data_IF_984243346057
#
_entry.id   IF_984243346057
#
_cell.length_a   1.000
_cell.length_b   1.000
_cell.length_c   1.000
_cell.angle_alpha   90.00
_cell.angle_beta   90.00
_cell.angle_gamma   90.00
#
_symmetry.space_group_name_H-M   'P 1'
#
loop_
_entity.id
_entity.type
_entity.pdbx_description
1 polymer ?
#
# COMPACT_ATOMS: atom_id res chain seq x y z
N UNK A 1 7.60 2.36 21.38
CA UNK A 1 6.61 2.73 20.92
C UNK A 1 5.75 1.61 20.61
N UNK A 2 4.12 2.01 21.18
CA UNK A 2 2.92 1.13 20.26
C UNK A 2 2.87 0.96 18.77
N UNK A 3 2.64 -0.17 17.89
CA UNK A 3 2.58 -0.10 16.56
C UNK A 3 1.51 0.13 16.58
N UNK A 4 1.43 1.12 15.13
CA UNK A 4 0.48 2.02 14.76
C UNK A 4 -0.15 1.32 13.72
N UNK A 5 -1.45 1.24 13.33
CA UNK A 5 -2.50 0.64 12.08
C UNK A 5 -2.71 2.23 11.60
N UNK A 6 -3.11 1.16 10.08
CA UNK A 6 -3.28 2.57 9.19
C UNK A 6 -4.93 2.57 9.13
N UNK A 7 -5.25 3.34 8.74
CA UNK A 7 -6.54 3.79 8.79
C UNK A 7 -7.33 3.22 7.85
N UNK A 8 -6.80 2.35 6.77
CA UNK A 8 -7.60 2.16 5.40
C UNK A 8 -7.07 0.43 5.84
N UNK A 9 -8.19 -0.74 5.39
CA UNK A 9 -7.69 -1.82 5.34
C UNK A 9 -7.50 -1.86 3.94
N UNK A 10 -6.29 -2.43 3.20
CA UNK A 10 -5.58 -2.92 2.23
C UNK A 10 -4.43 -4.34 2.11
N UNK A 11 -5.29 -4.74 1.17
CA UNK A 11 -4.40 -5.78 0.50
C UNK A 11 -2.62 -5.87 1.28
N UNK A 12 -2.24 -6.97 0.91
CA UNK A 12 -0.74 -6.81 1.49
C UNK A 12 -0.17 -6.23 3.10
N UNK A 13 -1.55 -5.16 3.19
CA UNK A 13 -0.89 -4.49 4.26
C UNK A 13 -0.07 -5.16 5.23
N UNK A 14 1.60 -4.38 5.76
CA UNK A 14 2.50 -4.78 6.33
C UNK A 14 2.39 -4.35 7.83
N UNK A 15 1.58 -4.17 8.18
CA UNK A 15 1.10 -4.23 9.86
C UNK A 15 2.05 -5.32 10.55
N UNK A 16 2.20 -6.58 10.05
CA UNK A 16 2.05 -7.49 10.63
C UNK A 16 4.03 -7.72 10.74
N UNK A 17 4.28 -7.15 9.66
CA UNK A 17 6.13 -7.10 8.98
C UNK A 17 6.15 -5.83 9.86
N UNK A 18 6.13 -4.87 9.99
CA UNK A 18 6.62 -3.56 10.28
C UNK A 18 7.89 -3.37 10.90
N UNK A 19 7.76 -4.33 12.33
CA UNK A 19 8.88 -4.16 12.94
C UNK A 19 10.09 -5.05 12.38
N UNK A 20 9.70 -6.01 11.53
CA UNK A 20 11.20 -6.94 10.69
C UNK A 20 11.42 -5.80 9.75
N UNK A 21 10.39 -5.64 8.75
CA UNK A 21 10.97 -4.62 7.74
C UNK A 21 11.88 -3.08 8.38
N UNK A 22 11.60 -2.38 9.76
CA UNK A 22 11.84 -1.52 10.15
C UNK A 22 13.62 -1.94 11.17
N UNK A 23 13.67 -3.42 11.17
CA UNK A 23 14.77 -3.83 11.80
C UNK A 23 16.11 -3.86 10.19
N UNK A 24 15.73 -4.08 9.40
CA UNK A 24 16.32 -4.09 7.73
C UNK A 24 16.72 -2.79 7.01
N UNK A 25 15.56 -2.24 7.37
CA UNK A 25 15.84 -0.64 6.50
C UNK A 25 16.68 0.43 7.40
N UNK A 26 17.44 1.13 6.19
CA UNK A 26 18.31 1.79 6.56
C UNK A 26 18.67 3.51 6.70
N UNK A 27 18.72 3.68 8.10
CA UNK A 27 19.12 5.18 8.14
C UNK A 27 18.95 5.51 7.14
N UNK A 28 18.61 6.84 7.25
CA UNK A 28 18.13 8.38 5.94
C UNK A 28 17.33 9.76 6.29
N UNK A 29 17.94 10.44 5.58
CA UNK A 29 17.15 11.87 5.75
C UNK A 29 15.73 12.04 5.34
N UNK A 30 15.31 11.01 4.31
CA UNK A 30 13.74 10.78 3.42
C UNK A 30 14.04 9.06 3.34
N UNK A 31 12.50 8.76 3.88
CA UNK A 31 12.55 7.38 3.54
C UNK A 31 11.71 7.34 2.20
N UNK A 32 11.25 6.83 0.94
CA UNK A 32 10.79 7.06 -0.27
C UNK A 32 9.74 5.76 -0.24
N UNK A 33 9.09 6.07 -0.02
CA UNK A 33 7.76 4.62 -0.43
C UNK A 33 7.17 5.17 -2.05
N UNK A 34 7.57 3.97 -2.89
CA UNK A 34 7.15 4.00 -4.48
C UNK A 34 5.62 3.19 -4.47
N UNK A 35 5.40 2.22 -3.54
CA UNK A 35 3.82 1.95 -3.27
C UNK A 35 3.73 1.88 -1.89
N UNK A 36 3.32 3.27 -1.49
CA UNK A 36 2.71 3.45 -0.26
C UNK A 36 2.00 2.49 0.32
N UNK A 37 0.86 2.10 -0.48
CA UNK A 37 -0.37 1.93 -0.48
C UNK A 37 -1.20 2.32 1.56
N UNK A 38 -1.45 1.22 2.23
CA UNK A 38 -1.99 1.60 3.46
C UNK A 38 -0.70 2.31 4.03
N UNK A 39 -0.04 2.55 3.79
CA UNK A 39 1.72 3.29 4.65
C UNK A 39 2.00 2.85 6.26
N UNK A 40 1.85 1.53 5.93
CA UNK A 40 1.77 0.93 7.40
C UNK A 40 3.71 0.91 7.75
N UNK A 41 4.40 1.09 6.43
CA UNK A 41 6.02 1.52 6.90
C UNK A 41 5.84 2.66 7.39
N UNK A 42 5.97 3.54 6.86
CA UNK A 42 5.41 4.76 6.95
C UNK A 42 4.96 5.29 8.35
N UNK A 43 4.23 4.81 8.87
CA UNK A 43 3.68 4.99 10.42
C UNK A 43 4.61 4.46 11.29
N UNK A 44 4.98 3.57 11.17
CA UNK A 44 5.87 2.91 12.15
C UNK A 44 7.31 3.29 12.42
N UNK A 45 7.67 4.08 11.19
CA UNK A 45 9.14 4.29 11.39
C UNK A 45 9.39 5.78 11.70
N UNK A 46 11.01 6.50 11.50
CA UNK A 46 10.83 7.68 11.90
C UNK A 46 11.89 8.42 11.49
N UNK A 47 11.59 8.86 9.88
CA UNK A 47 12.26 9.40 8.93
C UNK A 47 11.64 10.79 9.48
N UNK A 48 13.06 12.09 9.32
CA UNK A 48 13.04 13.16 9.10
C UNK A 48 11.76 13.68 8.17
N UNK A 49 11.97 12.78 7.19
CA UNK A 49 11.03 13.22 5.60
C UNK A 49 10.77 12.11 5.13
N UNK A 50 9.35 12.34 4.10
CA UNK A 50 8.79 10.66 3.70
C UNK A 50 8.62 11.72 2.51
N UNK A 51 8.65 10.51 1.03
CA UNK A 51 8.00 11.01 -0.06
C UNK A 51 7.46 9.62 0.13
N UNK A 52 5.95 9.62 -0.09
CA UNK A 52 5.19 8.54 -0.27
C UNK A 52 4.49 8.78 -1.67
N UNK A 53 4.33 7.38 -2.40
CA UNK A 53 3.74 7.13 -3.70
C UNK A 53 3.16 6.32 -4.04
N UNK A 54 2.30 6.37 -4.89
CA UNK A 54 1.14 5.12 -5.49
C UNK A 54 0.71 5.70 -7.09
N UNK A 55 0.18 4.76 -7.19
CA UNK A 55 -0.15 4.63 -8.89
C UNK A 55 -1.82 5.25 -8.79
N UNK A 56 -1.86 4.36 -7.69
CA UNK A 56 -3.61 4.95 -7.46
C UNK A 56 -3.99 6.10 -6.55
N UNK A 57 -4.27 7.45 -7.91
CA UNK A 57 -4.30 8.42 -7.96
C UNK A 57 -6.19 9.14 -6.18
N UNK A 58 -6.69 8.16 -6.32
CA UNK A 58 -8.21 8.06 -5.37
C UNK A 58 -7.51 8.38 -3.54
N UNK A 59 -6.28 7.47 -3.69
CA UNK A 59 -5.67 7.04 -2.07
C UNK A 59 -4.55 8.06 -1.90
N UNK A 60 -3.98 9.01 -3.07
CA UNK A 60 -3.20 9.92 -2.76
C UNK A 60 -4.04 11.21 -2.50
N UNK A 61 -5.29 11.19 -3.54
CA UNK A 61 -5.96 12.63 -3.01
C UNK A 61 -6.71 12.59 -1.22
N UNK A 62 -6.78 11.33 -1.30
CA UNK A 62 -7.54 10.79 0.04
C UNK A 62 -6.92 11.26 0.96
N UNK A 63 -5.09 11.48 1.02
CA UNK A 63 -4.16 11.17 1.86
C UNK A 63 -3.71 12.49 1.99
N UNK A 64 -4.03 13.11 0.54
CA UNK A 64 -3.78 15.16 1.11
C UNK A 64 -4.96 15.73 1.78
N UNK A 65 -6.00 14.89 1.42
CA UNK A 65 -7.76 15.34 2.24
C UNK A 65 -7.29 15.21 3.75
N UNK A 66 -6.76 14.03 4.41
CA UNK A 66 -6.61 14.07 5.72
C UNK A 66 -5.44 14.46 6.35
N UNK A 67 -4.42 15.19 5.48
CA UNK A 67 -2.98 15.49 5.84
C UNK A 67 -3.86 17.67 6.19
N UNK A 68 -4.68 18.31 4.85
CA UNK A 68 -4.96 19.29 4.75
C UNK A 68 -5.99 19.46 5.41
N UNK A 69 -7.17 18.97 5.69
CA UNK A 69 -8.39 19.17 6.00
C UNK A 69 -8.86 18.21 7.05
N UNK A 70 -8.09 18.01 7.73
CA UNK A 70 -8.33 16.85 8.80
C UNK A 70 -9.64 16.70 9.54
N UNK A 71 -10.00 18.09 10.35
CA UNK A 71 -10.97 17.98 11.45
C UNK A 71 -12.51 17.49 10.08
N UNK A 72 -12.44 18.64 9.43
CA UNK A 72 -13.40 18.71 8.51
C UNK A 72 -13.73 17.04 7.51
N UNK A 73 -12.78 16.13 7.53
CA UNK A 73 -12.68 15.18 6.62
C UNK A 73 -13.16 14.15 7.92
N UNK A 74 -12.58 14.45 8.58
CA UNK A 74 -13.15 13.33 9.61
C UNK A 74 -14.34 13.69 10.54
N UNK A 75 -15.25 15.08 10.20
CA UNK A 75 -16.91 15.03 10.40
C UNK A 75 -17.82 14.60 9.14
N UNK A 76 -17.10 15.33 8.64
CA UNK A 76 -17.86 14.31 7.10
C UNK A 76 -18.09 13.04 6.74
N UNK A 77 -16.58 11.79 6.96
CA UNK A 77 -16.66 10.69 7.12
C UNK A 77 -17.48 10.15 8.15
N UNK A 78 -17.12 10.97 8.99
CA UNK A 78 -18.37 10.28 10.41
C UNK A 78 -19.86 9.84 10.18
N UNK A 79 -20.04 10.58 9.56
CA UNK A 79 -21.67 10.84 9.17
C UNK A 79 -22.18 9.39 8.32
N UNK A 80 -21.27 9.20 7.81
CA UNK A 80 -21.50 7.65 6.68
C UNK A 80 -21.12 6.60 7.63
N UNK A 81 -20.70 6.34 8.71
CA UNK A 81 -20.22 5.47 9.99
C UNK A 81 -21.64 5.38 10.78
N UNK A 82 -22.74 5.04 10.71
CA UNK A 82 -23.69 4.60 11.28
C UNK A 82 -24.74 3.70 10.78
N UNK A 83 -26.15 2.79 11.36
CA UNK A 83 -26.53 2.11 11.17
C UNK A 83 -27.62 1.62 9.44
N UNK A 84 -27.52 3.56 9.39
CA UNK A 84 -28.42 3.99 8.26
C UNK A 84 -27.31 3.35 6.77
N UNK A 85 -26.44 3.44 7.38
CA UNK A 85 -25.65 3.44 5.85
C UNK A 85 -24.59 2.34 6.13
N UNK A 86 -25.21 1.60 6.72
CA UNK A 86 -24.20 0.17 6.88
C UNK A 86 -25.37 -0.48 5.71
N UNK A 87 -26.18 -0.26 5.05
CA UNK A 87 -27.07 -0.84 4.20
C UNK A 87 -27.13 -1.37 2.92
N UNK A 88 -27.52 -2.42 2.16
CA UNK A 88 -27.07 -2.99 0.52
C UNK A 88 -27.57 -1.56 -0.51
N UNK A 89 -28.31 -1.01 -0.11
CA UNK A 89 -29.30 0.02 -0.91
C UNK A 89 -28.66 1.00 -1.01
N UNK A 90 -27.82 1.78 -0.06
CA UNK A 90 -26.87 2.51 0.43
C UNK A 90 -25.42 2.56 0.12
N UNK A 91 -24.95 1.45 0.24
CA UNK A 91 -23.56 1.03 0.08
C UNK A 91 -23.98 1.03 -1.67
N UNK A 92 -24.71 1.14 -2.53
CA UNK A 92 -24.48 1.07 -3.91
C UNK A 92 -24.97 2.25 -4.00
N UNK A 93 -26.14 2.74 -3.84
CA UNK A 93 -26.13 4.33 -3.95
C UNK A 93 -24.34 5.18 -3.54
N UNK A 94 -24.30 5.13 -2.65
CA UNK A 94 -22.46 5.72 -2.56
C UNK A 94 -21.62 5.00 -3.43
N UNK A 95 -21.30 4.36 -3.49
CA UNK A 95 -20.70 3.58 -4.49
C UNK A 95 -20.83 4.28 -6.20
N UNK A 96 -22.05 4.43 -6.39
CA UNK A 96 -22.47 5.07 -7.97
C UNK A 96 -21.94 6.72 -7.54
N UNK A 97 -22.30 7.52 -6.43
CA UNK A 97 -22.14 8.32 -5.95
C UNK A 97 -20.39 8.75 -6.67
N UNK A 98 -19.77 7.79 -5.96
CA UNK A 98 -18.16 7.96 -5.59
C UNK A 98 -17.68 7.59 -7.07
N UNK A 99 -18.30 6.99 -8.15
CA UNK A 99 -17.81 7.20 -9.72
C UNK A 99 -18.06 7.90 -10.72
N UNK A 100 -18.96 9.03 -10.06
CA UNK A 100 -19.44 9.85 -10.87
C UNK A 100 -18.95 11.38 -10.19
N UNK A 101 -18.50 11.07 -8.85
CA UNK A 101 -18.01 12.22 -8.60
C UNK A 101 -16.94 13.00 -8.83
N UNK A 102 -16.31 14.18 -9.21
CA UNK A 102 -15.65 15.43 -10.11
C UNK A 102 -15.22 15.61 -8.74
N UNK A 103 -15.62 15.84 -7.39
CA UNK A 103 -14.96 16.06 -6.34
C UNK A 103 -14.05 15.34 -5.47
N UNK A 104 -12.47 16.01 -5.77
CA UNK A 104 -12.01 15.55 -4.65
C UNK A 104 -11.89 15.25 -3.18
N UNK A 105 -12.99 15.95 -2.67
CA UNK A 105 -12.93 15.96 -1.04
C UNK A 105 -14.12 14.89 -1.10
N UNK A 106 -15.75 15.25 -1.80
CA UNK A 106 -16.20 14.02 -1.70
C UNK A 106 -15.90 12.20 -1.77
N UNK A 107 -15.04 12.50 -2.74
CA UNK A 107 -14.38 11.36 -3.60
C UNK A 107 -13.84 10.58 -2.62
N UNK A 108 -12.86 11.07 -1.68
CA UNK A 108 -12.04 10.90 -0.30
C UNK A 108 -12.73 10.26 0.77
N UNK A 109 -14.03 11.13 1.03
CA UNK A 109 -14.62 10.64 2.31
C UNK A 109 -15.67 9.55 1.79
N UNK A 110 -16.39 9.39 0.43
CA UNK A 110 -16.50 8.37 0.24
C UNK A 110 -15.44 7.11 0.12
N UNK A 111 -14.57 6.90 -0.42
CA UNK A 111 -13.54 5.95 -0.47
C UNK A 111 -13.75 5.54 0.68
N UNK A 112 -13.09 5.99 2.08
CA UNK A 112 -12.63 5.96 3.33
C UNK A 112 -14.37 5.08 3.41
N UNK A 113 -15.33 5.36 3.17
CA UNK A 113 -16.65 4.64 3.20
C UNK A 113 -16.63 3.21 2.90
N UNK A 114 -16.48 3.36 1.72
CA UNK A 114 -16.12 1.80 0.73
C UNK A 114 -15.19 1.60 0.82
N UNK A 115 -14.09 1.53 1.60
CA UNK A 115 -13.07 0.65 2.10
C UNK A 115 -13.17 -0.29 3.28
N UNK A 116 -14.26 1.10 4.39
CA UNK A 116 -14.45 -0.11 5.27
C UNK A 116 -15.68 -0.60 5.31
N UNK A 117 -16.63 -0.62 4.33
CA UNK A 117 -18.10 -0.93 4.05
C UNK A 117 -18.12 -2.40 3.04
N UNK A 118 -16.83 -1.80 2.28
CA UNK A 118 -16.92 -3.41 1.03
C UNK A 118 -16.95 -4.50 1.13
N UNK A 119 -16.69 -5.51 0.30
CA UNK A 119 -16.05 -6.61 0.79
C UNK A 119 -14.64 -6.89 0.97
N UNK A 120 -14.32 -7.12 1.74
CA UNK A 120 -12.57 -7.50 2.07
C UNK A 120 -12.18 -6.12 2.30
N UNK A 121 -12.35 -5.04 2.13
CA UNK A 121 -11.84 -4.01 1.83
C UNK A 121 -10.64 -3.68 1.06
N UNK A 122 -11.31 -4.67 -0.24
CA UNK A 122 -10.10 -4.49 -1.80
C UNK A 122 -10.46 -3.03 -2.08
N UNK A 123 -9.48 -2.42 -3.18
CA UNK A 123 -9.92 -1.54 -3.69
C UNK A 123 -9.48 -2.13 -5.13
N UNK A 124 -10.35 -1.61 -5.62
CA UNK A 124 -10.25 -2.58 -7.32
C UNK A 124 -11.46 -1.69 -8.30
N UNK A 125 -11.00 -1.41 -9.05
CA UNK A 125 -11.73 -0.48 -10.36
C UNK A 125 -11.85 -2.04 -11.75
N UNK A 126 -12.73 -1.27 -12.31
CA UNK A 126 -12.98 -1.80 -13.56
C UNK A 126 -11.80 -1.28 -15.03
N UNK A 127 -12.07 -1.25 -16.49
CA UNK A 127 -11.03 -0.95 -17.21
C UNK A 127 -11.99 0.53 -17.61
N UNK A 128 -12.63 1.31 -17.25
CA UNK A 128 -13.19 2.25 -17.43
C UNK A 128 -13.20 2.96 -15.93
N UNK A 129 -12.01 2.90 -15.32
CA UNK A 129 -11.63 3.73 -13.83
C UNK A 129 -13.07 3.42 -12.64
N UNK A 130 -14.01 2.74 -12.90
CA UNK A 130 -14.86 2.42 -12.17
C UNK A 130 -15.02 1.65 -10.76
N UNK A 131 -15.06 2.27 -9.69
CA UNK A 131 -14.75 0.90 -8.57
C UNK A 131 -16.07 0.27 -8.13
N UNK A 132 -15.81 -1.31 -8.11
CA UNK A 132 -16.52 -2.14 -8.57
C UNK A 132 -16.72 -3.80 -7.56
N UNK A 133 -16.12 -3.18 -6.57
CA UNK A 133 -16.11 -4.07 -5.37
C UNK A 133 -17.53 -4.04 -4.59
N UNK A 134 -18.51 -5.17 -4.31
CA UNK A 134 -19.31 -5.45 -3.92
C UNK A 134 -19.76 -5.04 -2.26
N UNK A 135 -20.41 -5.17 -1.97
CA UNK A 135 -21.22 -4.97 -0.07
C UNK A 135 -20.30 -5.77 0.79
N UNK A 136 -19.77 -5.41 1.66
CA UNK A 136 -18.95 -6.45 2.78
C UNK A 136 -20.07 -7.06 4.04
N UNK A 137 -20.94 -6.73 4.23
CA UNK A 137 -22.42 -7.63 5.17
C UNK A 137 -21.40 -7.14 6.28
N UNK A 138 -20.64 -6.28 6.52
CA UNK A 138 -20.07 -6.10 7.74
C UNK A 138 -21.32 -5.91 9.28
N UNK A 139 -21.23 -6.41 10.63
CA UNK A 139 -22.15 -6.08 11.68
C UNK A 139 -22.10 -4.63 11.68
N UNK A 140 -21.04 -4.40 12.23
CA UNK A 140 -20.67 -2.78 12.60
C UNK A 140 -19.50 -2.04 11.70
N UNK A 141 -19.53 -1.72 10.96
CA UNK A 141 -18.00 -1.25 10.10
C UNK A 141 -17.09 -0.12 11.24
N UNK A 142 -15.98 -0.42 11.64
CA UNK A 142 -15.26 0.62 12.16
C UNK A 142 -14.88 1.71 11.62
N UNK A 143 -15.10 3.10 12.44
CA UNK A 143 -14.55 4.06 11.71
C UNK A 143 -13.44 4.38 12.66
N UNK A 144 -12.14 4.58 11.79
CA UNK A 144 -10.77 4.68 12.29
C UNK A 144 -10.51 6.27 12.49
N UNK A 145 -11.05 6.56 13.87
CA UNK A 145 -10.55 7.96 13.94
C UNK A 145 -9.11 8.34 14.51
N UNK A 146 -8.79 7.61 15.58
CA UNK A 146 -7.64 7.32 16.35
C UNK A 146 -6.69 7.45 15.16
N UNK A 147 -6.84 6.69 14.33
CA UNK A 147 -5.85 6.25 13.34
C UNK A 147 -5.69 7.41 12.11
N UNK A 148 -6.91 7.56 12.11
CA UNK A 148 -7.22 9.09 10.86
C UNK A 148 -6.01 10.60 11.48
N UNK A 149 -6.34 10.78 12.79
CA UNK A 149 -5.63 11.67 13.52
C UNK A 149 -4.44 11.51 13.75
N UNK A 150 -3.98 10.04 13.65
CA UNK A 150 -2.12 9.89 14.04
C UNK A 150 -1.96 10.26 12.53
N UNK A 151 -2.51 9.64 11.29
CA UNK A 151 -1.78 10.06 10.39
C UNK A 151 -1.64 11.18 9.73
N UNK A 152 -2.72 11.83 10.17
CA UNK A 152 -2.83 13.70 9.99
C UNK A 152 -1.81 13.88 10.70
N UNK A 153 -1.22 14.06 11.74
CA UNK A 153 0.49 14.39 12.19
C UNK A 153 1.42 14.21 11.85
N UNK A 154 1.36 12.28 11.30
CA UNK A 154 2.66 12.20 11.11
C UNK A 154 2.24 12.73 9.59
N UNK A 155 1.44 13.12 8.79
CA UNK A 155 1.67 13.62 7.23
C UNK A 155 2.26 14.88 7.06
N UNK A 156 2.59 15.67 8.79
CA UNK A 156 3.31 16.71 8.30
C UNK A 156 4.95 16.86 7.80
N UNK A 157 5.22 15.59 8.11
CA UNK A 157 6.73 15.20 7.56
C UNK A 157 6.61 14.56 6.12
N UNK A 158 5.82 14.52 5.31
CA UNK A 158 5.64 13.81 4.44
C UNK A 158 4.87 14.46 3.49
N UNK A 159 5.30 14.29 1.90
CA UNK A 159 4.74 14.51 0.49
C UNK A 159 4.22 13.57 0.00
N UNK A 160 2.72 13.46 -0.61
CA UNK A 160 2.52 12.27 -1.20
C UNK A 160 2.44 13.13 -2.46
N UNK A 161 2.78 11.49 -3.53
CA UNK A 161 2.54 11.97 -5.21
C UNK A 161 2.17 10.61 -5.75
N UNK A 162 1.08 11.08 -6.75
CA UNK A 162 0.50 10.31 -7.94
C UNK A 162 1.46 9.58 -8.91
N UNK A 163 2.54 9.11 -8.76
CA UNK A 163 3.22 8.76 -9.98
C UNK A 163 3.98 7.21 -10.17
N UNK A 164 4.51 6.98 -10.82
CA UNK A 164 5.26 5.45 -11.05
C UNK A 164 5.96 5.51 -10.36
N UNK A 165 6.43 4.08 -9.88
CA UNK A 165 7.69 3.66 -9.12
C UNK A 165 8.53 3.85 -9.68
N UNK A 166 9.05 4.00 -10.69
CA UNK A 166 10.18 4.24 -12.02
C UNK A 166 10.28 5.82 -11.30
N UNK A 167 10.00 6.97 -11.49
CA UNK A 167 9.44 7.90 -11.29
C UNK A 167 10.34 8.31 -9.88
N UNK A 168 9.30 7.78 -8.84
CA UNK A 168 9.64 8.10 -7.26
C UNK A 168 11.19 7.28 -7.05
N UNK A 169 11.70 6.24 -7.83
CA UNK A 169 13.00 5.85 -7.59
C UNK A 169 14.04 6.60 -8.15
N UNK A 170 13.19 7.14 -9.27
CA UNK A 170 14.79 8.01 -9.87
C UNK A 170 15.06 9.25 -9.64
N UNK A 171 14.07 10.01 -8.81
CA UNK A 171 14.15 11.10 -8.10
C UNK A 171 14.53 11.13 -6.96
N UNK A 172 14.98 9.82 -6.70
CA UNK A 172 15.60 9.70 -4.80
C UNK A 172 17.03 9.87 -5.30
N UNK A 173 17.53 10.62 -3.72
CA UNK A 173 18.86 11.83 -3.64
C UNK A 173 19.73 11.07 -2.87
N UNK A 174 20.80 10.87 -2.78
CA UNK A 174 21.81 10.54 -1.90
C UNK A 174 22.14 11.28 -0.87
N UNK A 175 21.43 10.24 0.39
CA UNK A 175 21.26 10.05 1.52
C UNK A 175 19.96 10.21 1.71
N UNK A 176 19.02 9.65 0.83
CA UNK A 176 17.57 9.34 0.65
C UNK A 176 17.67 7.64 1.27
N UNK A 177 16.53 6.64 1.53
CA UNK A 177 16.30 5.62 1.47
C UNK A 177 15.32 4.87 0.95
N UNK A 178 15.23 3.95 -0.24
CA UNK A 178 14.04 3.61 -0.40
C UNK A 178 12.94 2.25 0.07
N UNK A 179 12.04 2.51 -0.12
CA UNK A 179 11.61 1.16 0.35
C UNK A 179 10.49 0.67 -0.12
N UNK A 180 10.31 -0.40 -1.00
CA UNK A 180 9.21 -0.93 -1.94
C UNK A 180 8.96 -2.18 -1.51
N UNK A 181 7.09 -1.96 -1.74
CA UNK A 181 6.18 -3.14 -1.46
C UNK A 181 5.48 -3.65 -2.69
N UNK A 182 5.65 -3.70 -3.62
CA UNK A 182 5.51 -4.03 -4.80
C UNK A 182 3.70 -5.00 -5.08
N UNK A 183 2.91 -5.04 -5.81
CA UNK A 183 2.05 -5.90 -6.02
C UNK A 183 3.15 -7.49 -6.24
N UNK A 184 2.95 -8.29 -5.58
CA UNK A 184 3.69 -9.53 -5.46
C UNK A 184 3.51 -10.19 -6.57
N UNK A 185 4.82 -11.15 -6.64
CA UNK A 185 5.03 -12.10 -7.57
C UNK A 185 4.14 -12.95 -7.98
N UNK A 186 3.42 -13.99 -9.02
CA UNK A 186 2.83 -14.91 -8.98
C UNK A 186 3.45 -15.85 -8.36
N UNK A 187 2.94 -17.05 -7.62
CA UNK A 187 3.14 -18.11 -6.52
C UNK A 187 3.59 -19.26 -7.69
N UNK A 188 2.95 -19.36 -8.96
CA UNK A 188 3.72 -20.53 -9.81
C UNK A 188 3.67 -19.63 -11.61
N UNK A 189 4.51 -19.88 -12.39
CA UNK A 189 4.26 -19.39 -13.50
C UNK A 189 3.07 -19.74 -14.46
N UNK A 190 2.37 -20.70 -13.83
CA UNK A 190 1.04 -21.16 -14.22
C UNK A 190 -0.43 -20.01 -13.79
N UNK A 191 -0.01 -19.36 -12.88
CA UNK A 191 -0.91 -18.62 -12.42
C UNK A 191 -0.61 -16.84 -13.18
N UNK A 192 0.58 -16.97 -13.94
CA UNK A 192 0.45 -15.87 -14.63
C UNK A 192 0.09 -15.97 -15.67
N UNK A 193 -0.73 -16.75 -16.34
CA UNK A 193 -1.50 -16.84 -17.84
C UNK A 193 -3.45 -17.36 -17.18
N UNK A 194 -3.55 -17.11 -16.18
CA UNK A 194 -4.72 -17.29 -15.52
C UNK A 194 -5.01 -16.17 -14.68
N UNK A 195 -4.19 -15.38 -14.15
CA UNK A 195 -4.84 -14.07 -14.11
C UNK A 195 -5.08 -12.52 -15.08
N UNK A 196 -6.84 -12.78 -15.13
CA UNK A 196 -7.07 -11.70 -15.23
C UNK A 196 -6.76 -10.17 -15.16
N UNK A 197 -5.67 -9.41 -15.50
CA UNK A 197 -4.96 -8.55 -15.51
C UNK A 197 -4.78 -8.07 -14.08
N UNK A 198 -4.25 -8.16 -13.44
CA UNK A 198 -3.62 -7.18 -12.40
C UNK A 198 -3.11 -6.25 -12.80
N UNK A 199 -4.03 -4.81 -12.84
CA UNK A 199 -3.46 -3.31 -12.84
C UNK A 199 -1.45 -3.42 -13.21
N UNK A 200 -1.30 -3.28 -14.36
CA UNK A 200 -0.15 -3.29 -14.82
C UNK A 200 1.29 -3.49 -14.11
N UNK A 201 1.63 -4.11 -13.15
CA UNK A 201 2.12 -4.49 -12.40
C UNK A 201 2.91 -6.23 -12.53
N UNK A 202 3.54 -6.43 -13.71
CA UNK A 202 3.88 -8.13 -14.33
C UNK A 202 4.98 -8.69 -14.14
N UNK A 203 5.17 -9.17 -14.54
CA UNK A 203 7.11 -9.75 -15.08
C UNK A 203 7.86 -8.56 -15.15
N UNK A 204 7.93 -8.14 -16.38
CA UNK A 204 8.68 -6.78 -16.79
C UNK A 204 8.52 -5.81 -15.52
N UNK A 205 7.87 -5.83 -15.14
CA UNK A 205 7.69 -4.70 -13.99
C UNK A 205 8.67 -4.68 -12.77
N UNK A 206 8.75 -6.48 -12.27
CA UNK A 206 9.20 -7.28 -10.97
C UNK A 206 10.88 -7.04 -11.69
N UNK A 207 11.12 -7.32 -12.88
CA UNK A 207 12.27 -7.19 -12.89
C UNK A 207 13.21 -5.78 -13.27
N UNK A 208 12.39 -4.89 -13.76
CA UNK A 208 12.40 -3.37 -13.84
C UNK A 208 12.87 -2.68 -12.37
N UNK A 209 11.77 -3.26 -11.62
CA UNK A 209 12.06 -2.62 -9.95
C UNK A 209 13.66 -2.98 -9.47
N UNK A 210 14.28 -4.51 -9.54
CA UNK A 210 15.19 -4.92 -9.59
C UNK A 210 16.31 -4.34 -9.62
N UNK A 211 16.30 -3.93 -11.33
CA UNK A 211 17.12 -3.87 -11.62
C UNK A 211 17.40 -1.39 -11.44
N UNK A 212 16.17 -1.29 -11.07
CA UNK A 212 16.47 -0.09 -10.47
C UNK A 212 17.09 -0.03 -9.20
N UNK A 213 16.51 -0.96 -8.01
CA UNK A 213 16.77 -1.14 -7.08
C UNK A 213 18.68 -1.10 -7.30
N UNK A 214 19.44 -2.07 -7.81
CA UNK A 214 20.93 -2.55 -7.95
C UNK A 214 21.49 -0.87 -8.50
N UNK A 215 20.47 -0.20 -9.72
CA UNK A 215 21.32 1.04 -10.23
C UNK A 215 21.44 1.61 -8.75
N UNK A 216 20.63 2.42 -8.29
CA UNK A 216 20.38 3.34 -6.88
C UNK A 216 21.57 3.03 -6.02
N UNK A 217 21.68 1.44 -5.84
CA UNK A 217 22.51 1.44 -4.87
C UNK A 217 24.10 0.96 -5.34
N UNK A 218 24.04 0.90 -6.73
CA UNK A 218 25.47 0.93 -7.39
C UNK A 218 26.00 1.98 -7.39
N UNK A 219 25.24 2.97 -8.24
CA UNK A 219 25.31 4.20 -8.62
C UNK A 219 25.49 5.42 -8.33
N UNK A 220 24.66 5.36 -7.37
CA UNK A 220 24.28 6.53 -6.37
C UNK A 220 24.48 6.32 -4.59
N UNK A 221 25.00 5.23 -4.43
CA UNK A 221 25.03 4.86 -3.20
C UNK A 221 23.66 4.95 -2.10
N UNK A 222 22.50 4.89 -2.78
CA UNK A 222 21.01 4.73 -1.95
C UNK A 222 20.92 3.32 -1.96
N UNK A 223 20.76 3.23 -0.28
CA UNK A 223 19.96 1.70 -0.29
C UNK A 223 18.37 1.57 -0.70
N UNK A 224 18.35 0.75 -1.15
CA UNK A 224 16.91 0.00 -1.67
C UNK A 224 16.61 -1.25 -0.54
N UNK A 225 15.16 -1.40 0.22
CA UNK A 225 14.79 -2.39 0.69
C UNK A 225 13.71 -2.85 -0.19
N UNK A 226 13.08 -4.41 -0.27
CA UNK A 226 12.04 -4.69 -1.08
C UNK A 226 12.11 -5.72 -0.43
N UNK A 227 10.80 -5.75 -0.10
CA UNK A 227 9.56 -6.77 0.52
C UNK A 227 9.09 -7.58 -0.85
N UNK A 228 9.12 -8.65 -0.95
CA UNK A 228 8.32 -10.05 -1.77
C UNK A 228 8.08 -11.44 -0.81
N UNK A 229 7.55 -12.02 -2.06
CA UNK A 229 7.46 -13.40 -1.53
C UNK A 229 8.72 -14.16 -1.74
N UNK A 230 8.98 -15.06 -0.68
CA UNK A 230 9.97 -15.97 -1.41
C UNK A 230 9.99 -17.35 -1.97
N UNK A 231 10.32 -16.89 -3.23
CA UNK A 231 10.37 -17.78 -4.74
C UNK A 231 11.75 -17.60 -5.75
N UNK A 232 11.56 -18.69 -6.24
CA UNK A 232 13.03 -19.16 -6.94
C UNK A 232 13.18 -17.90 -8.00
N UNK A 233 11.99 -17.08 -8.47
CA UNK A 233 11.96 -15.69 -9.33
C UNK A 233 12.33 -14.42 -8.55
N UNK A 234 12.02 -14.83 -7.48
CA UNK A 234 12.34 -12.94 -6.37
C UNK A 234 14.04 -13.63 -5.95
N UNK A 235 14.27 -14.56 -5.84
CA UNK A 235 15.62 -14.78 -5.50
C UNK A 235 16.37 -14.92 -6.80
N UNK A 236 16.07 -14.96 -7.66
CA UNK A 236 16.94 -14.42 -9.24
C UNK A 236 16.65 -13.16 -9.43
N UNK A 237 15.61 -12.75 -9.41
CA UNK A 237 15.48 -11.12 -9.60
C UNK A 237 16.50 -10.13 -8.50
N UNK A 238 16.60 -10.26 -7.19
CA UNK A 238 17.27 -9.88 -6.16
C UNK A 238 19.13 -10.25 -5.59
N UNK A 239 19.51 -11.49 -6.50
CA UNK A 239 20.54 -12.04 -6.56
C UNK A 239 21.74 -11.27 -5.88
N UNK A 240 21.64 -9.95 -5.94
CA UNK A 240 22.42 -9.01 -5.91
C UNK A 240 22.69 -8.26 -4.71
N UNK A 241 21.01 -8.58 -4.01
CA UNK A 241 20.77 -8.29 -2.58
C UNK A 241 21.27 -9.02 -1.72
N UNK A 242 21.10 -8.43 0.18
CA UNK A 242 21.39 -9.11 0.96
C UNK A 242 19.84 -9.71 1.13
N UNK A 243 19.56 -10.99 1.09
CA UNK A 243 19.15 -11.95 1.02
C UNK A 243 18.01 -11.87 2.72
N UNK A 244 17.13 -11.74 3.25
CA UNK A 244 16.37 -12.08 4.74
C UNK A 244 15.27 -12.81 4.68
N UNK A 245 15.11 -13.92 5.16
CA UNK A 245 13.99 -14.33 5.32
C UNK A 245 13.14 -14.34 6.09
N UNK A 246 11.47 -13.73 6.05
CA UNK A 246 10.75 -13.96 7.62
C UNK A 246 9.67 -14.49 7.44
N UNK A 247 9.52 -15.54 8.50
CA UNK A 247 8.96 -16.59 8.54
C UNK A 247 7.33 -15.61 9.07
N UNK A 248 6.42 -15.81 8.08
CA UNK A 248 4.86 -15.20 7.91
C UNK A 248 4.11 -16.46 7.84
N UNK A 249 3.22 -16.77 8.58
CA UNK A 249 1.90 -16.82 8.81
C UNK A 249 0.52 -16.33 7.92
N UNK A 250 1.26 -16.48 6.45
CA UNK A 250 0.26 -16.02 5.51
C UNK A 250 -0.96 -17.28 5.37
N UNK A 251 -2.30 -16.97 5.44
CA UNK A 251 -3.16 -18.02 4.57
C UNK A 251 -3.74 -17.25 3.44
N UNK A 252 -2.81 -18.30 2.31
CA UNK A 252 -3.90 -17.44 1.07
C UNK A 252 -4.01 -18.44 0.27
N UNK A 253 -5.12 -19.05 0.61
CA UNK A 253 -6.40 -19.81 -0.18
C UNK A 253 -8.06 -19.89 0.37
N UNK A 254 -8.86 -19.94 -0.69
CA UNK A 254 -10.16 -19.86 -0.54
C UNK A 254 -10.74 -21.40 0.12
N UNK A 255 -9.93 -22.15 -0.51
CA UNK A 255 -9.94 -23.39 0.10
C UNK A 255 -9.09 -24.05 1.89
N UNK A 256 -9.71 -24.26 2.98
CA UNK A 256 -9.11 -24.77 3.99
C UNK A 256 -8.48 -25.92 3.87
N UNK A 257 -8.15 -26.52 2.85
CA UNK A 257 -7.31 -27.59 2.22
C UNK A 257 -5.90 -27.71 2.12
N UNK A 258 -5.84 -26.02 0.85
CA UNK A 258 -4.54 -26.08 0.24
C UNK A 258 -3.98 -24.69 0.89
N UNK A 259 -3.22 -24.50 1.98
CA UNK A 259 -2.59 -23.69 2.30
C UNK A 259 -1.48 -23.81 2.46
N UNK A 260 -0.66 -23.45 1.69
CA UNK A 260 0.91 -23.03 1.18
C UNK A 260 1.27 -21.90 2.02
N UNK A 261 2.14 -21.94 2.86
CA UNK A 261 2.95 -21.15 3.79
C UNK A 261 3.61 -20.62 2.93
N UNK A 262 4.00 -19.28 2.18
CA UNK A 262 5.09 -19.02 1.58
C UNK A 262 5.85 -17.58 2.38
N UNK A 263 6.63 -18.28 2.84
CA UNK A 263 7.79 -16.90 3.80
C UNK A 263 7.65 -15.51 2.83
N UNK A 264 7.80 -14.82 3.71
CA UNK A 264 8.50 -13.25 2.97
C UNK A 264 9.91 -13.12 2.91
N UNK A 265 10.23 -12.50 1.50
CA UNK A 265 11.35 -12.16 1.32
C UNK A 265 11.86 -10.75 1.49
N UNK A 266 12.81 -10.25 2.28
CA UNK A 266 13.24 -8.81 2.24
C UNK A 266 14.43 -9.38 1.29
N UNK A 267 14.81 -8.30 0.28
CA UNK A 267 16.07 -8.60 -0.31
C UNK A 267 16.70 -6.84 -0.01
N UNK A 268 17.93 -6.70 0.62
CA UNK A 268 18.55 -5.12 0.92
C UNK A 268 19.67 -5.20 0.38
N UNK A 269 19.44 -3.78 -1.00
CA UNK A 269 20.72 -3.74 -1.76
C UNK A 269 21.19 -2.41 -0.93
N UNK A 270 22.51 -2.70 -0.82
CA UNK A 270 23.60 -1.26 -0.23
C UNK A 270 24.22 -0.85 -1.21
N UNK A 271 24.70 0.11 -1.36
CA UNK A 271 25.81 0.97 -1.53
C UNK A 271 27.54 0.05 -1.26
N UNK A 272 28.22 -0.34 -1.71
CA UNK A 272 29.88 -0.29 -0.95
C UNK A 272 30.28 0.80 -0.44
#
# INVERSE_FOLDING_TARGET
MKKQRAFLKWAGGKYPLADEIKRHLPEGNCLIEPFVGAGSVFLNTDYPHYVLADINSDLIHLYNMVKLRTQEFIDESRKLFTPEFNDEIQYYAMRERFNLSLDPFERSVLFLYLNRHCYNGLCRYNLKGRFNVPFGRYRKPYFPEAELLWFAEKSQKATFVCQSYVTSMEESRPGDTVYCDPPYAPLSLTANFTAYHSSGFGFPEQVNLAQLAEMLSSDRNIPVLISNHDTPLTREWYHQAQLHIVKVRRTISRNTLNREKVNELLALFRGQ
#
